data_IF_764734530543
#
_entry.id   IF_764734530543
#
_cell.length_a   1.000
_cell.length_b   1.000
_cell.length_c   1.000
_cell.angle_alpha   90.00
_cell.angle_beta   90.00
_cell.angle_gamma   90.00
#
_symmetry.space_group_name_H-M   'P 1'
#
loop_
_entity.id
_entity.type
_entity.pdbx_description
1 polymer ?
#
# COMPACT_ATOMS: atom_id res chain seq x y z
N UNK A 1 22.04 -10.32 12.36
CA UNK A 1 21.74 -11.56 12.58
C UNK A 1 20.79 -11.55 11.47
N UNK A 2 20.43 -12.67 10.02
CA UNK A 2 19.52 -13.09 9.36
C UNK A 2 18.12 -12.77 10.04
N UNK A 3 17.17 -12.09 9.59
CA UNK A 3 15.58 -12.38 9.54
C UNK A 3 14.93 -12.54 8.48
N UNK A 4 13.30 -12.72 9.07
CA UNK A 4 12.54 -12.90 8.03
C UNK A 4 10.68 -12.73 8.71
N UNK A 5 10.47 -11.95 8.06
CA UNK A 5 9.11 -11.41 8.19
C UNK A 5 7.76 -11.70 7.60
N UNK A 6 6.92 -11.97 8.85
CA UNK A 6 5.46 -12.99 8.34
C UNK A 6 4.79 -11.27 8.74
N UNK A 7 3.74 -10.65 8.11
CA UNK A 7 2.96 -9.94 8.68
C UNK A 7 1.32 -10.47 7.68
N UNK A 8 0.27 -10.38 8.63
CA UNK A 8 -1.18 -10.73 8.48
C UNK A 8 -1.82 -8.99 8.36
N UNK A 9 -2.18 -8.35 7.49
CA UNK A 9 -2.99 -7.35 7.49
C UNK A 9 -2.78 -6.02 8.51
N UNK A 10 -1.27 -5.70 8.26
CA UNK A 10 -0.72 -4.79 9.37
C UNK A 10 -1.61 -3.44 9.04
N UNK A 11 -1.95 -2.88 10.38
CA UNK A 11 -3.01 -1.37 10.47
C UNK A 11 -2.66 -0.53 10.43
N UNK A 12 -2.50 0.86 9.84
CA UNK A 12 -1.70 2.02 9.90
C UNK A 12 -2.57 2.95 10.92
N UNK A 13 -2.54 2.29 12.23
CA UNK A 13 -3.34 2.82 13.17
C UNK A 13 -2.19 3.36 14.39
N UNK A 14 -2.03 4.18 15.33
CA UNK A 14 -1.87 4.67 16.51
C UNK A 14 -0.38 4.76 16.55
N UNK A 15 0.43 3.93 17.19
CA UNK A 15 2.26 3.67 17.07
C UNK A 15 3.01 3.46 15.82
N UNK A 16 2.30 2.52 15.09
CA UNK A 16 2.74 2.48 13.86
C UNK A 16 2.51 3.46 13.00
N UNK A 17 2.56 4.54 13.17
CA UNK A 17 2.51 5.43 12.18
C UNK A 17 3.36 6.92 12.96
N UNK A 18 3.77 6.43 14.11
CA UNK A 18 4.45 7.16 14.63
C UNK A 18 6.21 6.73 14.76
N UNK A 19 5.93 4.97 14.35
CA UNK A 19 7.90 4.93 14.07
C UNK A 19 7.88 4.47 12.90
N UNK A 20 9.91 3.70 13.07
CA UNK A 20 9.98 3.53 11.38
C UNK A 20 9.77 1.95 11.69
N UNK A 21 8.63 1.99 10.35
CA UNK A 21 8.33 0.13 10.37
C UNK A 21 9.16 0.17 9.35
N UNK A 22 10.32 0.79 8.18
CA UNK A 22 10.80 -0.10 7.73
C UNK A 22 11.70 -0.97 7.62
N UNK A 23 11.44 -2.31 6.46
CA UNK A 23 12.39 -3.22 7.01
C UNK A 23 13.81 -3.28 6.91
N UNK A 24 14.40 -3.64 8.37
CA UNK A 24 15.90 -3.77 8.22
C UNK A 24 16.96 -4.23 7.04
N UNK A 25 18.04 -4.02 6.64
CA UNK A 25 18.63 -4.67 6.15
C UNK A 25 18.81 -6.15 6.24
N UNK A 26 18.84 -6.04 7.62
CA UNK A 26 18.66 -7.78 8.34
C UNK A 26 17.96 -8.93 7.81
N UNK A 27 16.75 -7.99 7.04
CA UNK A 27 15.40 -8.73 6.68
C UNK A 27 15.78 -9.60 5.32
N UNK A 28 16.03 -10.87 5.32
CA UNK A 28 16.62 -11.28 4.04
C UNK A 28 15.36 -11.63 3.09
N UNK A 29 14.28 -12.11 3.84
CA UNK A 29 12.99 -12.81 3.51
C UNK A 29 11.60 -11.75 3.99
N UNK A 30 10.63 -12.01 3.06
CA UNK A 30 9.36 -11.38 3.88
C UNK A 30 7.93 -11.29 3.04
N UNK A 31 6.98 -11.99 3.73
CA UNK A 31 5.44 -12.12 3.24
C UNK A 31 4.58 -11.10 4.06
N UNK A 32 4.11 -10.44 2.88
CA UNK A 32 3.03 -9.61 3.92
C UNK A 32 1.55 -10.20 2.91
N UNK A 33 0.19 -10.16 4.05
CA UNK A 33 -0.69 -10.80 3.16
C UNK A 33 -1.56 -9.58 3.89
N UNK A 34 -2.30 -8.60 2.69
CA UNK A 34 -3.13 -7.46 2.72
C UNK A 34 -4.54 -8.06 2.44
N UNK A 35 -5.60 -7.39 3.35
CA UNK A 35 -6.91 -7.68 3.38
C UNK A 35 -7.22 -6.75 1.98
N UNK A 36 -7.88 -7.32 1.11
CA UNK A 36 -8.54 -6.58 -0.10
C UNK A 36 -9.84 -5.67 0.41
N UNK A 37 -10.63 -6.31 0.93
CA UNK A 37 -11.92 -6.22 0.92
C UNK A 37 -12.36 -5.62 2.29
N UNK A 38 -11.51 -4.80 3.25
CA UNK A 38 -11.77 -4.26 4.46
C UNK A 38 -12.14 -2.93 3.93
N UNK A 39 -13.06 -2.38 4.82
CA UNK A 39 -13.63 -1.15 3.83
C UNK A 39 -13.68 0.23 5.13
N UNK A 40 -13.48 -0.81 6.36
CA UNK A 40 -13.41 0.48 8.28
C UNK A 40 -12.45 1.67 7.56
N UNK A 41 -12.63 2.85 7.47
CA UNK A 41 -11.99 3.61 7.63
C UNK A 41 -10.97 4.24 8.91
N UNK A 42 -10.66 3.16 9.78
CA UNK A 42 -10.05 2.91 10.97
C UNK A 42 -9.41 1.91 10.64
N UNK A 43 -9.09 1.74 9.30
CA UNK A 43 -8.06 0.29 9.31
C UNK A 43 -7.35 0.51 8.08
N UNK A 44 -7.08 1.56 7.68
CA UNK A 44 -5.89 1.67 6.66
C UNK A 44 -4.93 0.52 6.55
N UNK A 45 -4.59 0.17 5.31
CA UNK A 45 -3.13 -1.10 5.20
C UNK A 45 -2.31 -0.33 5.50
N UNK A 46 -1.15 -0.70 5.99
CA UNK A 46 0.21 -0.06 6.09
C UNK A 46 1.03 -0.78 5.43
N UNK A 47 1.67 -0.84 4.00
CA UNK A 47 2.22 -1.00 2.72
C UNK A 47 3.70 -1.11 3.23
N UNK A 48 3.93 -1.73 4.63
CA UNK A 48 5.11 -2.42 4.72
C UNK A 48 6.02 -2.87 3.95
N UNK A 49 5.66 -3.92 2.99
CA UNK A 49 5.89 -4.46 1.81
C UNK A 49 5.13 -4.18 0.73
N UNK A 50 5.65 -3.15 -0.72
CA UNK A 50 5.04 -2.75 -1.09
C UNK A 50 3.76 -3.97 -2.51
N UNK A 51 2.35 -3.75 -2.59
CA UNK A 51 1.64 -5.09 -3.07
C UNK A 51 2.64 -5.72 -4.44
N UNK A 52 2.74 -6.89 -4.50
CA UNK A 52 3.30 -7.40 -5.11
C UNK A 52 4.92 -7.80 -4.58
N UNK A 53 5.84 -8.41 -5.60
CA UNK A 53 7.51 -8.46 -5.27
C UNK A 53 8.08 -7.67 -5.66
N UNK A 54 9.17 -6.98 -4.48
CA UNK A 54 10.01 -6.32 -4.82
C UNK A 54 11.09 -6.59 -5.73
N UNK A 55 11.74 -5.66 -6.43
CA UNK A 55 12.68 -5.79 -7.35
C UNK A 55 13.89 -7.07 -7.22
N UNK A 56 14.21 -6.74 -6.07
CA UNK A 56 15.28 -7.69 -5.32
C UNK A 56 15.03 -9.21 -5.05
N UNK A 57 13.42 -9.02 -5.09
CA UNK A 57 12.87 -10.49 -5.30
C UNK A 57 12.45 -11.28 -3.51
N UNK A 58 13.26 -10.15 -2.64
CA UNK A 58 13.29 -10.88 -1.25
C UNK A 58 11.66 -10.66 -0.21
N UNK A 59 11.00 -10.25 -0.87
CA UNK A 59 9.77 -9.37 -0.35
C UNK A 59 8.59 -9.71 -0.90
N UNK A 60 7.60 -10.35 -0.77
CA UNK A 60 6.03 -10.34 -1.35
C UNK A 60 4.68 -10.03 -0.51
N UNK A 61 4.21 -8.96 -1.43
CA UNK A 61 2.66 -8.57 -0.50
C UNK A 61 1.74 -9.06 -1.49
N UNK A 62 1.24 -10.14 -1.12
CA UNK A 62 -0.36 -10.66 -1.36
C UNK A 62 -1.67 -9.89 -0.91
N UNK A 63 -2.18 -9.33 -1.88
CA UNK A 63 -3.86 -8.65 -1.45
C UNK A 63 -4.81 -9.61 -1.86
N UNK A 64 -4.74 -10.06 -0.91
CA UNK A 64 -6.17 -11.10 -0.30
C UNK A 64 -7.32 -11.04 -0.13
N UNK A 65 -8.44 -11.82 -0.76
CA UNK A 65 -10.43 -11.92 -0.58
C UNK A 65 -10.42 -11.87 0.73
N UNK A 66 -11.01 -11.12 1.23
CA UNK A 66 -11.71 -10.49 2.63
C UNK A 66 -11.52 -9.33 3.34
N UNK A 67 -12.00 -9.20 4.64
CA UNK A 67 -11.81 -8.00 5.77
C UNK A 67 -10.35 -8.41 6.56
N UNK A 68 -10.23 -7.61 7.45
CA UNK A 68 -9.15 -7.76 8.34
C UNK A 68 -8.68 -9.18 8.72
N UNK A 69 -10.09 -9.30 9.39
CA UNK A 69 -10.09 -10.87 10.41
C UNK A 69 -10.02 -12.07 8.99
N UNK A 70 -10.72 -11.62 7.85
CA UNK A 70 -10.50 -12.68 7.44
C UNK A 70 -8.86 -12.75 6.80
N UNK A 71 -7.65 -12.44 6.55
CA UNK A 71 -6.71 -12.37 6.77
C UNK A 71 -5.86 -12.92 8.14
N UNK A 72 -5.94 -12.48 9.41
CA UNK A 72 -5.91 -12.51 10.19
C UNK A 72 -6.56 -13.61 11.33
N UNK A 73 -7.84 -14.08 11.06
CA UNK A 73 -8.46 -14.94 11.97
C UNK A 73 -9.50 -14.04 12.63
N UNK A 74 -10.36 -15.10 13.77
CA UNK A 74 -10.97 -14.34 14.48
C UNK A 74 -12.19 -14.37 14.43
N UNK A 75 -12.74 -14.53 13.05
CA UNK A 75 -14.29 -15.16 12.51
C UNK A 75 -14.52 -16.57 13.32
N UNK A 76 -15.89 -17.25 12.99
CA UNK A 76 -16.51 -18.06 13.73
C UNK A 76 -16.21 -19.31 12.01
N UNK A 77 -16.87 -18.47 11.31
CA UNK A 77 -16.84 -18.81 9.45
C UNK A 77 -15.00 -18.66 9.03
N UNK A 78 -14.47 -19.26 9.44
CA UNK A 78 -12.98 -18.77 9.43
C UNK A 78 -12.43 -19.17 8.10
N UNK A 79 -12.89 -20.15 7.13
CA UNK A 79 -12.58 -20.76 5.73
C UNK A 79 -11.51 -19.52 5.27
N UNK A 80 -11.41 -18.39 4.67
CA UNK A 80 -10.31 -17.75 4.34
C UNK A 80 -9.32 -17.47 5.16
N UNK A 81 -9.11 -17.23 6.82
CA UNK A 81 -8.37 -17.04 7.42
C UNK A 81 -7.67 -17.89 8.06
N UNK A 82 -8.52 -19.32 7.46
CA UNK A 82 -7.58 -20.69 7.36
C UNK A 82 -6.59 -20.91 5.87
N UNK A 83 -6.90 -20.43 4.80
CA UNK A 83 -6.25 -20.31 3.73
C UNK A 83 -5.32 -19.41 3.84
N UNK A 84 -5.34 -18.10 4.56
CA UNK A 84 -4.45 -17.17 4.52
C UNK A 84 -3.20 -17.59 5.86
N UNK A 85 -3.61 -17.93 6.71
CA UNK A 85 -2.69 -18.88 7.64
C UNK A 85 -1.60 -19.92 6.92
N UNK A 86 -2.44 -20.40 6.01
CA UNK A 86 -1.70 -21.70 5.16
C UNK A 86 -0.92 -20.81 4.49
N UNK A 87 -1.04 -19.98 3.76
CA UNK A 87 -0.15 -19.14 2.81
C UNK A 87 1.36 -18.97 4.13
N UNK A 88 1.30 -18.04 4.85
CA UNK A 88 2.18 -18.20 5.91
C UNK A 88 2.87 -18.95 6.32
N UNK A 89 2.00 -20.28 6.77
CA UNK A 89 3.01 -21.75 7.02
C UNK A 89 3.93 -22.59 5.68
N UNK A 90 3.03 -21.84 4.44
CA UNK A 90 3.73 -22.69 3.58
C UNK A 90 5.67 -21.73 3.34
N UNK A 91 4.85 -20.01 3.67
CA UNK A 91 6.21 -19.55 3.13
C UNK A 91 7.11 -19.84 4.40
N UNK A 92 6.78 -20.03 6.26
CA UNK A 92 7.37 -20.21 6.75
C UNK A 92 8.68 -21.51 6.43
N UNK A 93 7.84 -22.82 6.00
CA UNK A 93 8.17 -24.03 5.65
C UNK A 93 9.56 -23.51 4.34
N UNK A 94 9.34 -22.61 3.93
CA UNK A 94 10.58 -22.54 3.04
C UNK A 94 12.20 -21.72 3.53
N UNK A 95 11.64 -21.57 4.30
CA UNK A 95 13.27 -20.84 5.68
C UNK A 95 13.84 -22.31 6.09
N UNK A 96 13.74 -23.52 5.87
CA UNK A 96 14.70 -24.65 6.42
C UNK A 96 14.20 -25.78 5.57
N UNK A 97 15.01 -26.52 5.38
CA UNK A 97 14.57 -28.10 4.80
C UNK A 97 14.19 -29.07 5.13
N UNK A 98 13.64 -28.69 6.66
CA UNK A 98 12.86 -29.47 7.14
C UNK A 98 11.67 -28.08 7.42
N UNK A 99 10.15 -29.18 7.11
CA UNK A 99 9.02 -28.22 7.38
C UNK A 99 8.92 -27.71 9.34
N UNK A 100 8.76 -26.83 9.62
CA UNK A 100 8.18 -26.45 10.66
C UNK A 100 7.01 -26.82 11.16
N UNK A 101 5.88 -26.30 10.11
CA UNK A 101 4.86 -26.36 10.46
C UNK A 101 3.44 -27.19 9.55
N UNK A 102 2.62 -27.33 10.28
CA UNK A 102 1.59 -27.97 9.24
C UNK A 102 0.61 -26.96 8.84
N UNK A 103 0.09 -27.58 7.64
CA UNK A 103 -0.73 -26.44 7.29
C UNK A 103 -2.06 -26.92 7.54
N UNK A 104 -3.59 -26.17 7.92
CA UNK A 104 -4.94 -26.46 8.74
C UNK A 104 -5.51 -26.96 7.56
N UNK A 105 -6.59 -27.80 7.99
CA UNK A 105 -7.50 -28.86 7.31
C UNK A 105 -8.61 -27.36 7.27
N UNK A 106 -9.06 -27.21 5.47
CA UNK A 106 -9.84 -26.04 5.34
C UNK A 106 -10.76 -26.65 5.31
N UNK A 107 -12.28 -26.14 5.81
CA UNK A 107 -13.45 -26.53 5.04
C UNK A 107 -14.17 -26.11 3.92
N UNK A 108 -14.57 -27.33 2.91
CA UNK A 108 -14.87 -27.02 1.60
C UNK A 108 -16.67 -26.36 1.71
N UNK A 109 -17.19 -26.43 2.82
CA UNK A 109 -18.55 -25.78 3.29
C UNK A 109 -18.96 -24.42 3.05
N UNK A 110 -19.64 -24.18 1.61
CA UNK A 110 -19.51 -22.45 0.96
C UNK A 110 -19.85 -21.49 2.21
N UNK A 111 -20.39 -21.74 3.32
CA UNK A 111 -20.98 -20.89 4.40
C UNK A 111 -19.84 -20.64 5.38
N UNK A 112 -18.49 -21.75 5.25
CA UNK A 112 -17.17 -21.38 5.66
C UNK A 112 -16.36 -20.43 5.19
N UNK A 113 -17.01 -20.21 3.50
CA UNK A 113 -15.72 -19.60 2.61
C UNK A 113 -16.74 -18.31 2.34
N UNK A 114 -16.93 -17.10 3.02
CA UNK A 114 -17.26 -15.90 2.65
C UNK A 114 -16.37 -14.89 3.22
N UNK A 115 -16.73 -13.85 2.32
CA UNK A 115 -16.11 -12.31 2.72
C UNK A 115 -16.75 -11.67 3.83
N UNK A 116 -15.94 -11.34 5.18
CA UNK A 116 -17.00 -10.64 6.14
C UNK A 116 -17.31 -9.24 6.02
N UNK A 117 -18.12 -8.36 6.19
CA UNK A 117 -18.77 -7.21 6.29
C UNK A 117 -18.61 -6.82 7.67
N UNK A 118 -16.79 -6.68 7.91
CA UNK A 118 -16.25 -6.37 9.56
C UNK A 118 -17.02 -4.57 9.53
N UNK A 119 -17.15 -3.44 8.71
CA UNK A 119 -18.03 -2.18 9.20
C UNK A 119 -19.38 -3.20 9.72
N UNK A 120 -19.87 -4.11 9.37
CA UNK A 120 -21.04 -4.35 10.32
C UNK A 120 -20.65 -4.94 11.56
N UNK A 121 -20.14 -5.01 11.80
CA UNK A 121 -19.82 -5.25 13.39
C UNK A 121 -20.27 -4.31 14.76
N UNK A 122 -20.18 -2.75 14.34
CA UNK A 122 -20.47 -1.83 15.50
C UNK A 122 -20.97 -0.72 14.20
N UNK A 123 -21.44 0.17 15.29
CA UNK A 123 -22.25 1.10 14.83
C UNK A 123 -21.91 2.56 14.23
N UNK A 124 -20.51 2.18 14.62
CA UNK A 124 -19.68 3.56 14.55
C UNK A 124 -18.48 3.65 13.22
N UNK A 125 -18.82 2.21 12.91
CA UNK A 125 -17.62 2.18 11.95
C UNK A 125 -18.37 2.55 10.60
N UNK A 126 -17.26 4.01 9.58
CA UNK A 126 -17.33 4.05 8.70
C UNK A 126 -16.78 3.60 7.44
N UNK A 127 -17.29 4.10 6.50
CA UNK A 127 -16.94 3.06 5.13
C UNK A 127 -16.37 4.17 4.21
N UNK A 128 -16.32 5.46 4.06
CA UNK A 128 -16.77 6.45 3.55
C UNK A 128 -15.57 6.68 2.70
N UNK A 129 -13.67 6.76 2.85
CA UNK A 129 -12.53 6.38 2.26
C UNK A 129 -12.85 5.61 1.42
N UNK A 130 -12.87 4.27 1.79
CA UNK A 130 -13.08 3.29 0.98
C UNK A 130 -14.34 3.01 0.02
N UNK A 131 -15.51 3.83 -0.04
CA UNK A 131 -16.29 4.05 -0.63
C UNK A 131 -15.87 5.07 -1.83
N UNK A 132 -15.36 6.50 -1.60
CA UNK A 132 -14.68 7.20 -2.32
C UNK A 132 -13.58 6.68 -3.29
N UNK A 133 -12.44 5.74 -2.88
CA UNK A 133 -11.44 5.11 -3.67
C UNK A 133 -12.02 4.05 -4.21
N UNK A 134 -12.94 3.54 -4.31
CA UNK A 134 -13.68 2.27 -4.28
C UNK A 134 -12.43 1.01 -4.16
N UNK A 135 -11.27 1.11 -3.16
CA UNK A 135 -10.64 -0.02 -2.60
C UNK A 135 -10.27 0.77 -1.22
N UNK A 136 -9.79 0.03 -0.29
CA UNK A 136 -9.33 0.10 1.18
C UNK A 136 -8.44 1.23 0.84
N UNK A 137 -8.69 2.19 1.84
CA UNK A 137 -7.19 3.25 2.09
C UNK A 137 -5.68 2.51 2.15
N UNK A 138 -4.58 2.93 1.89
CA UNK A 138 -2.99 2.06 1.84
C UNK A 138 -2.36 3.68 2.46
N UNK A 139 -1.51 3.22 3.31
CA UNK A 139 -0.66 3.93 3.58
C UNK A 139 0.56 3.78 3.80
N UNK A 140 1.72 4.29 2.83
CA UNK A 140 2.54 4.16 2.41
C UNK A 140 4.13 4.49 3.29
N UNK A 141 3.90 5.59 3.97
CA UNK A 141 4.90 6.18 4.56
C UNK A 141 5.21 5.48 5.90
N UNK A 142 6.33 4.52 5.85
CA UNK A 142 6.70 4.03 7.28
C UNK A 142 7.88 4.28 7.91
N UNK A 143 8.65 5.78 7.53
CA UNK A 143 9.30 6.28 8.36
C UNK A 143 9.22 6.99 9.79
N UNK A 144 7.68 7.05 9.93
CA UNK A 144 7.26 7.87 10.94
C UNK A 144 7.84 9.23 11.30
N UNK A 145 8.31 9.55 12.54
CA UNK A 145 9.26 10.45 12.56
C UNK A 145 10.47 10.69 12.22
N UNK A 146 10.62 9.40 11.94
CA UNK A 146 12.43 9.40 11.43
C UNK A 146 12.85 10.43 10.19
N UNK A 147 13.74 11.01 10.25
CA UNK A 147 14.39 11.71 9.43
C UNK A 147 14.85 10.32 8.19
N UNK A 148 14.56 10.57 6.99
CA UNK A 148 14.56 9.44 5.95
C UNK A 148 14.82 10.33 4.63
N UNK A 149 15.96 10.11 3.79
CA UNK A 149 15.38 10.05 2.39
C UNK A 149 14.69 8.91 1.60
N UNK A 150 14.22 7.43 1.75
CA UNK A 150 13.52 6.70 1.45
C UNK A 150 12.74 6.71 3.11
N UNK A 151 11.20 7.27 2.76
CA UNK A 151 10.28 7.16 3.59
C UNK A 151 9.23 5.68 3.41
N UNK A 152 9.46 5.61 1.96
CA UNK A 152 7.79 4.59 1.28
C UNK A 152 8.86 2.86 1.74
N UNK A 153 9.97 2.60 1.37
CA UNK A 153 11.09 1.34 1.09
C UNK A 153 11.47 0.93 2.37
N UNK A 154 11.21 -0.39 2.20
CA UNK A 154 12.49 -1.18 3.38
C UNK A 154 13.43 -0.72 2.65
N UNK A 155 14.90 -0.93 4.06
CA UNK A 155 16.06 -0.52 3.56
C UNK A 155 16.77 -0.83 2.97
N UNK A 156 17.63 -0.85 2.17
CA UNK A 156 18.57 -1.28 1.40
C UNK A 156 18.96 -2.63 2.17
N UNK A 157 18.83 -3.91 1.19
CA UNK A 157 19.37 -4.88 1.51
C UNK A 157 20.62 -5.38 1.92
N UNK A 158 20.81 -5.97 2.76
CA UNK A 158 22.53 -6.34 3.10
C UNK A 158 22.67 -7.61 1.82
N UNK A 159 23.57 -7.26 1.15
CA UNK A 159 23.32 -8.53 -0.01
C UNK A 159 24.73 -9.46 0.28
N UNK A 160 25.44 -8.91 1.42
CA UNK A 160 26.12 -10.41 1.65
C UNK A 160 25.83 -10.97 2.83
N UNK A 161 24.89 -10.83 3.63
CA UNK A 161 23.81 -11.63 4.33
C UNK A 161 22.72 -12.55 3.51
N UNK A 162 21.89 -11.55 2.83
CA UNK A 162 21.32 -12.43 1.57
C UNK A 162 21.98 -13.50 0.88
N UNK A 163 22.99 -13.63 0.38
CA UNK A 163 23.94 -14.12 -0.31
C UNK A 163 24.20 -15.64 0.31
N UNK A 164 23.65 -16.06 1.65
CA UNK A 164 24.29 -17.19 2.94
C UNK A 164 22.62 -17.60 2.45
N UNK A 165 21.38 -17.04 2.27
CA UNK A 165 20.19 -17.52 2.26
C UNK A 165 19.63 -17.31 1.07
N UNK A 166 19.57 -18.22 0.21
CA UNK A 166 19.04 -18.54 -1.62
C UNK A 166 17.45 -18.59 -0.76
N UNK A 167 16.72 -18.09 -1.65
CA UNK A 167 15.23 -17.86 -1.51
C UNK A 167 14.55 -19.47 -2.25
N UNK A 168 14.13 -19.76 -1.68
CA UNK A 168 13.43 -21.63 -2.11
C UNK A 168 12.22 -21.35 -2.80
N UNK A 169 11.06 -21.91 -3.33
CA UNK A 169 10.25 -22.44 -4.23
C UNK A 169 9.12 -22.44 -3.06
N UNK A 170 7.70 -21.58 -3.17
CA UNK A 170 7.02 -22.08 -2.02
C UNK A 170 6.01 -23.12 -2.68
N UNK A 171 6.28 -24.59 -2.09
CA UNK A 171 5.07 -25.29 -2.33
C UNK A 171 3.90 -24.82 -1.75
N UNK A 172 2.90 -24.51 -2.35
CA UNK A 172 1.53 -24.12 -2.50
C UNK A 172 0.32 -25.11 -1.65
N UNK A 173 0.06 -24.73 -0.57
CA UNK A 173 -0.94 -25.73 -0.31
C UNK A 173 -2.03 -26.47 -1.03
N UNK A 174 -2.42 -27.67 -1.08
CA UNK A 174 -2.98 -28.26 -2.35
C UNK A 174 -4.67 -27.81 -2.16
N UNK A 175 -5.21 -27.37 -1.27
CA UNK A 175 -6.57 -26.32 -1.35
C UNK A 175 -6.68 -25.40 -2.13
N UNK A 176 -5.28 -24.62 -2.31
CA UNK A 176 -5.91 -23.16 -3.32
C UNK A 176 -6.18 -23.75 -4.33
N UNK A 177 -5.64 -24.60 -5.31
CA UNK A 177 -6.17 -25.68 -6.37
C UNK A 177 -7.43 -26.22 -6.23
N UNK A 178 -7.92 -26.30 -5.51
CA UNK A 178 -8.84 -27.09 -5.00
C UNK A 178 -9.99 -25.81 -5.64
N UNK A 179 -10.84 -26.89 -7.01
CA UNK A 179 -12.13 -26.75 -7.87
C UNK A 179 -13.18 -26.22 -6.75
N UNK A 180 -13.35 -26.51 -5.43
CA UNK A 180 -14.86 -26.13 -4.35
C UNK A 180 -13.79 -24.76 -4.23
N UNK A 181 -12.88 -23.94 -3.85
CA UNK A 181 -12.53 -22.68 -4.11
C UNK A 181 -13.77 -21.90 -4.30
N UNK A 182 -14.15 -21.06 -3.62
CA UNK A 182 -15.03 -19.80 -4.52
C UNK A 182 -13.90 -19.10 -5.02
N UNK A 183 -14.58 -18.92 -6.94
CA UNK A 183 -14.45 -18.22 -7.93
C UNK A 183 -13.33 -16.50 -7.05
N UNK A 184 -13.97 -15.75 -6.12
CA UNK A 184 -13.62 -14.69 -5.47
C UNK A 184 -12.39 -14.60 -4.42
N UNK A 185 -12.43 -15.67 -3.99
CA UNK A 185 -11.32 -16.36 -2.95
C UNK A 185 -10.21 -16.85 -3.90
N UNK A 186 -10.35 -16.97 -5.51
CA UNK A 186 -9.01 -17.75 -6.33
C UNK A 186 -8.12 -16.27 -6.80
N UNK A 187 -8.72 -14.94 -6.97
CA UNK A 187 -8.06 -13.74 -7.57
C UNK A 187 -7.62 -12.95 -6.35
N UNK A 188 -6.42 -12.77 -6.16
CA UNK A 188 -5.32 -11.99 -5.49
C UNK A 188 -5.38 -10.63 -6.62
N UNK A 189 -5.24 -9.50 -5.90
CA UNK A 189 -4.64 -8.24 -6.17
C UNK A 189 -6.32 -6.75 -5.93
N UNK A 190 -5.86 -5.99 -6.40
CA UNK A 190 -6.61 -4.93 -5.95
C UNK A 190 -8.28 -5.41 -6.73
N UNK A 191 -9.66 -5.17 -6.37
CA UNK A 191 -10.57 -5.17 -7.05
C UNK A 191 -10.69 -5.03 -8.18
N UNK A 192 -11.47 -5.47 -9.33
CA UNK A 192 -11.37 -5.13 -10.94
C UNK A 192 -12.01 -3.73 -10.66
N UNK A 193 -11.68 -2.34 -11.10
CA UNK A 193 -12.35 -1.22 -10.42
C UNK A 193 -13.61 -1.25 -11.62
N UNK A 194 -14.53 -0.70 -10.87
CA UNK A 194 -15.89 -0.65 -11.59
C UNK A 194 -15.85 0.05 -12.79
N UNK A 195 -16.54 0.41 -13.83
CA UNK A 195 -16.36 1.01 -15.09
C UNK A 195 -16.75 2.77 -14.67
N UNK A 196 -17.19 3.05 -13.59
CA UNK A 196 -17.01 4.42 -12.99
C UNK A 196 -15.54 4.80 -12.33
N UNK A 197 -15.03 3.71 -11.10
CA UNK A 197 -13.84 4.38 -11.07
C UNK A 197 -12.65 4.13 -12.06
N UNK A 198 -12.77 2.98 -13.14
CA UNK A 198 -12.13 3.01 -14.49
C UNK A 198 -11.59 4.58 -14.76
N UNK A 199 -13.21 5.56 -15.25
CA UNK A 199 -12.99 6.69 -15.60
C UNK A 199 -12.77 7.72 -15.10
N UNK A 200 -12.47 7.46 -13.29
CA UNK A 200 -12.14 8.85 -12.65
C UNK A 200 -10.37 8.48 -12.57
N UNK A 201 -9.39 7.20 -12.68
CA UNK A 201 -8.35 6.56 -13.38
C UNK A 201 -7.96 7.44 -13.82
N UNK A 202 -8.74 6.95 -15.32
CA UNK A 202 -8.36 7.79 -16.34
C UNK A 202 -8.08 9.13 -16.73
N UNK A 203 -8.97 9.73 -15.79
CA UNK A 203 -9.02 11.71 -15.91
C UNK A 203 -8.25 12.01 -14.87
N UNK A 204 -7.80 11.14 -13.61
CA UNK A 204 -6.36 11.42 -13.01
C UNK A 204 -5.34 11.29 -14.18
N UNK A 205 -5.09 10.08 -14.72
CA UNK A 205 -3.71 9.80 -15.90
C UNK A 205 -3.80 10.84 -16.41
N UNK A 206 -4.61 10.91 -17.61
CA UNK A 206 -4.91 11.71 -18.23
C UNK A 206 -4.60 13.78 -17.68
N UNK A 207 -5.12 13.58 -16.66
CA UNK A 207 -4.22 15.44 -16.37
C UNK A 207 -3.08 15.11 -15.84
N UNK A 208 -2.20 13.87 -15.15
CA UNK A 208 -1.01 13.88 -14.58
C UNK A 208 -0.31 13.99 -15.78
N UNK A 209 -1.10 13.27 -17.20
CA UNK A 209 -0.40 13.35 -18.43
C UNK A 209 -0.27 14.59 -19.12
N UNK A 210 -1.26 15.61 -19.21
CA UNK A 210 -1.19 16.88 -19.37
C UNK A 210 -0.55 17.75 -18.42
N UNK A 211 -0.09 18.05 -17.40
CA UNK A 211 1.01 18.37 -16.37
C UNK A 211 2.24 18.10 -16.90
N UNK A 212 2.78 16.85 -17.02
CA UNK A 212 3.96 16.45 -17.22
C UNK A 212 4.53 16.87 -19.00
N UNK A 213 3.43 17.00 -19.42
CA UNK A 213 3.83 16.91 -21.31
C UNK A 213 3.35 19.16 -21.37
N UNK A 214 2.70 19.75 -20.17
CA UNK A 214 2.41 20.76 -20.26
C UNK A 214 4.05 21.62 -19.98
N UNK A 215 4.77 21.36 -20.24
CA UNK A 215 6.35 21.86 -20.24
C UNK A 215 6.99 22.27 -21.16
N UNK A 216 6.39 22.91 -22.36
CA UNK A 216 6.54 23.26 -23.40
C UNK A 216 6.68 24.86 -23.00
N UNK A 217 7.68 25.66 -23.73
CA UNK A 217 7.73 27.12 -23.17
C UNK A 217 6.73 27.76 -24.59
N UNK A 218 5.73 28.14 -23.60
CA UNK A 218 5.09 28.89 -24.65
C UNK A 218 5.70 30.46 -24.50
N UNK A 219 6.15 30.56 -26.12
CA UNK A 219 6.86 31.80 -25.59
C UNK A 219 5.34 32.72 -25.91
N UNK A 220 5.41 33.73 -24.76
CA UNK A 220 4.13 34.50 -24.58
C UNK A 220 4.41 35.83 -25.92
N UNK A 221 3.36 35.12 -26.81
CA UNK A 221 3.20 36.22 -27.71
C UNK A 221 2.13 37.10 -27.40
N UNK A 222 2.13 38.16 -27.24
CA UNK A 222 1.27 39.01 -26.33
C UNK A 222 0.91 40.08 -27.99
N UNK A 223 -0.47 39.89 -28.65
CA UNK A 223 -0.62 40.69 -29.28
C UNK A 223 -0.83 42.36 -29.15
N UNK A 224 -0.22 42.87 -29.86
CA UNK A 224 0.01 44.58 -29.58
C UNK A 224 -1.33 44.83 -30.08
N UNK A 225 -2.70 44.80 -29.65
CA UNK A 225 -3.25 46.18 -30.17
C UNK A 225 -3.43 47.59 -29.55
N UNK A 226 -3.04 49.22 -30.67
CA UNK A 226 -3.07 49.93 -30.00
C UNK A 226 -4.42 50.51 -29.77
N UNK A 227 -4.08 50.67 -28.25
CA UNK A 227 -5.26 51.62 -27.48
C UNK A 227 -5.09 52.00 -25.93
N UNK A 228 -3.91 52.26 -25.75
CA UNK A 228 -3.61 52.81 -24.31
C UNK A 228 -2.48 53.93 -24.15
N UNK A 229 -2.69 54.94 -25.22
CA UNK A 229 -1.78 56.08 -24.80
C UNK A 229 -2.58 56.95 -23.10
N UNK A 230 -1.73 56.67 -22.42
CA UNK A 230 -1.58 57.41 -21.00
C UNK A 230 -1.71 56.50 -19.73
N UNK A 231 -0.69 56.28 -19.71
CA UNK A 231 -0.03 56.28 -18.32
C UNK A 231 1.70 56.09 -18.32
N UNK A 232 2.12 56.68 -19.27
CA UNK A 232 3.71 57.23 -18.92
C UNK A 232 3.70 58.04 -18.17
N UNK A 233 4.15 58.00 -16.79
CA UNK A 233 5.31 58.85 -16.07
C UNK A 233 5.67 58.40 -14.97
N UNK A 234 7.01 58.04 -14.41
CA UNK A 234 7.44 57.62 -13.25
C UNK A 234 7.66 56.01 -12.88
N UNK A 235 8.80 55.61 -13.34
CA UNK A 235 9.44 54.60 -12.48
C UNK A 235 10.93 55.36 -11.46
N UNK A 236 10.90 54.81 -10.29
CA UNK A 236 11.95 54.93 -10.53
C UNK A 236 12.61 53.48 -9.68
N UNK A 237 14.17 53.39 -9.87
CA UNK A 237 14.33 51.82 -9.62
C UNK A 237 14.71 51.51 -8.35
N UNK A 238 14.94 50.31 -8.34
CA UNK A 238 15.26 49.46 -6.87
C UNK A 238 17.13 50.39 -6.44
N UNK A 239 17.25 50.51 -5.16
CA UNK A 239 18.34 50.50 -4.12
C UNK A 239 18.23 50.28 -3.03
N UNK A 240 18.45 48.61 -2.78
CA UNK A 240 19.03 48.83 -1.16
C UNK A 240 18.56 49.25 0.20
N UNK A 241 17.66 48.59 1.13
CA UNK A 241 17.99 48.63 2.40
C UNK A 241 17.59 47.64 3.26
N UNK A 242 18.80 46.40 3.81
CA UNK A 242 18.91 45.89 4.44
C UNK A 242 17.93 45.59 6.18
N UNK A 243 17.09 46.87 6.17
CA UNK A 243 17.21 46.78 8.09
C UNK A 243 14.97 47.14 7.83
N UNK A 244 14.12 46.59 6.74
CA UNK A 244 12.85 46.60 6.48
C UNK A 244 12.05 45.03 6.65
N UNK A 245 13.14 44.43 7.47
CA UNK A 245 12.46 43.21 7.84
C UNK A 245 12.02 43.08 9.01
N UNK A 246 12.37 43.88 10.02
CA UNK A 246 12.01 43.71 11.04
C UNK A 246 10.65 44.56 11.96
N UNK A 247 9.77 45.14 10.81
CA UNK A 247 8.36 45.71 11.57
C UNK A 247 7.24 44.76 10.73
N UNK A 248 6.95 43.80 10.76
CA UNK A 248 5.94 43.25 10.37
C UNK A 248 5.38 41.81 10.92
N UNK A 249 6.30 41.67 11.96
CA UNK A 249 5.61 40.60 12.94
C UNK A 249 5.02 41.29 13.95
N UNK A 250 4.44 41.69 14.45
CA UNK A 250 3.24 42.06 15.52
C UNK A 250 2.00 42.65 14.93
#
# INVERSE_FOLDING_TARGET
TAQAVGLLDPVATGDMNLRDTRLPPSVVSGLQLTARDERRDLFPAKDIIDPGRTPDGRLLNLVNPGAHSDIGGSYRLDGLSVRNGNLLTDYVNTLSDTPFLKPRTVSSAPEMNVIHHSEQHQSFYTTMAATTLGQRVHVKDLAGTTVSLNRTDAQALDTGLHAQFPLRPVALSPERTDPAVPAFARHNGPPEPTSWHQQQIQRVQERQHEREHSHDPQQWQVPMKPDAQKAADKLPSLHDDPEAFLDRML
#
